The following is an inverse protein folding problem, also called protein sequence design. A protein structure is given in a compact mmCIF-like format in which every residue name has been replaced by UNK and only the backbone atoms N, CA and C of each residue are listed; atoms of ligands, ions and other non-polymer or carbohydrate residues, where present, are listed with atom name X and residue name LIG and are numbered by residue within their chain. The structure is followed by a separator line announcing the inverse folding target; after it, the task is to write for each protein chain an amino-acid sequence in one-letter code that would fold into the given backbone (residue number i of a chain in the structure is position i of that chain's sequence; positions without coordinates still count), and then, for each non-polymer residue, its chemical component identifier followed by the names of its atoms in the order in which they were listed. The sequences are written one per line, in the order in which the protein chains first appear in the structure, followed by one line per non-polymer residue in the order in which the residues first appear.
data_IF_479054397680
#
_entry.id   IF_479054397680
#
_cell.length_a   1.000
_cell.length_b   1.000
_cell.length_c   1.000
_cell.angle_alpha   90.00
_cell.angle_beta   90.00
_cell.angle_gamma   90.00
#
_symmetry.space_group_name_H-M   'P 1'
#
loop_
_entity.id
_entity.type
_entity.pdbx_description
1 polymer ?
#
# COMPACT_ATOMS: atom_id res chain seq x y z
N UNK A 1 -6.46 -25.20 23.18
CA UNK A 1 -5.04 -24.62 23.22
C UNK A 1 -4.75 -24.55 21.66
N UNK A 2 -4.36 -23.74 21.56
CA UNK A 2 -3.65 -23.42 20.10
C UNK A 2 -4.78 -22.43 19.17
N UNK A 3 -5.37 -21.39 19.74
CA UNK A 3 -4.61 -20.02 19.23
C UNK A 3 -5.15 -20.11 17.82
N UNK A 4 -5.33 -19.00 17.29
CA UNK A 4 -4.96 -17.74 16.32
C UNK A 4 -5.04 -18.31 14.94
N UNK A 5 -5.77 -18.20 13.96
CA UNK A 5 -6.12 -17.61 12.91
C UNK A 5 -7.35 -17.33 12.62
N UNK A 6 -7.69 -15.74 12.70
CA UNK A 6 -7.85 -14.84 12.31
C UNK A 6 -7.57 -14.68 10.58
N UNK A 7 -8.37 -15.53 9.72
CA UNK A 7 -8.45 -15.79 8.71
C UNK A 7 -9.20 -15.09 8.29
N UNK A 8 -9.49 -13.66 8.79
CA UNK A 8 -10.53 -12.95 8.21
C UNK A 8 -11.09 -13.04 7.04
N UNK A 9 -12.35 -13.35 7.04
CA UNK A 9 -13.46 -13.71 6.16
C UNK A 9 -13.10 -12.74 4.72
N UNK A 10 -12.53 -13.29 3.32
CA UNK A 10 -12.21 -12.64 2.47
C UNK A 10 -13.67 -12.44 1.86
N UNK A 11 -14.53 -11.85 2.39
CA UNK A 11 -16.13 -12.11 1.70
C UNK A 11 -16.42 -10.67 1.40
N UNK A 12 -16.53 -10.90 -0.44
CA UNK A 12 -17.67 -9.40 -0.87
C UNK A 12 -17.15 -8.21 -0.63
N UNK A 13 -16.40 -7.47 -2.37
CA UNK A 13 -16.19 -6.48 -1.93
C UNK A 13 -15.07 -5.72 -1.43
N UNK A 14 -13.97 -6.70 -1.78
CA UNK A 14 -13.10 -5.84 -1.16
C UNK A 14 -12.24 -4.91 -1.37
N UNK A 15 -11.77 -4.01 -0.49
CA UNK A 15 -10.65 -2.78 -0.90
C UNK A 15 -9.41 -3.06 -1.38
N UNK A 16 -9.45 -4.36 -2.66
CA UNK A 16 -7.77 -4.80 -3.10
C UNK A 16 -7.40 -4.23 -3.51
N UNK A 17 -7.91 -2.44 -4.42
CA UNK A 17 -6.75 -1.69 -5.36
C UNK A 17 -6.32 -1.28 -4.09
N UNK A 18 -7.07 -0.57 -2.61
CA UNK A 18 -5.86 0.36 -1.50
C UNK A 18 -5.08 -0.80 -1.16
N UNK A 19 -5.51 -1.72 -0.80
CA UNK A 19 -4.62 -2.77 -0.07
C UNK A 19 -3.20 -2.93 -1.03
N UNK A 20 -3.46 -3.14 -1.51
CA UNK A 20 -2.21 -3.15 -3.60
C UNK A 20 -1.81 -2.04 -2.88
N UNK A 21 -2.10 -0.84 -3.12
CA UNK A 21 -1.82 0.95 -3.41
C UNK A 21 -0.79 0.76 -2.07
N UNK A 22 -1.22 0.52 -0.97
CA UNK A 22 -0.63 0.28 0.12
C UNK A 22 1.01 -0.12 0.26
N UNK A 23 0.69 -1.27 -0.10
CA UNK A 23 1.63 -2.63 -0.23
C UNK A 23 2.86 -2.09 -1.32
N UNK A 24 2.44 -1.58 -2.51
CA UNK A 24 3.42 -1.06 -4.05
C UNK A 24 3.76 0.01 -2.78
N UNK A 25 3.35 1.13 -2.61
CA UNK A 25 3.43 2.60 -1.80
C UNK A 25 4.74 2.17 -0.96
N UNK A 26 5.07 0.88 0.22
CA UNK A 26 5.68 1.08 0.67
C UNK A 26 6.72 0.50 0.13
N UNK A 27 7.03 -0.40 -0.79
CA UNK A 27 7.69 -1.31 -1.06
C UNK A 27 8.42 -0.27 -2.11
N UNK A 28 7.85 0.86 -2.95
CA UNK A 28 8.54 1.52 -3.69
C UNK A 28 9.16 2.63 -3.09
N UNK A 29 8.46 3.10 -2.24
CA UNK A 29 9.18 4.25 -1.41
C UNK A 29 10.32 3.64 -0.55
N UNK A 30 10.33 2.47 -0.30
CA UNK A 30 11.73 1.79 0.37
C UNK A 30 12.68 1.47 -0.86
N UNK A 31 12.56 1.64 -1.83
CA UNK A 31 13.29 1.23 -3.05
C UNK A 31 13.87 2.94 -3.56
N UNK A 32 13.07 3.39 -3.93
CA UNK A 32 13.59 4.83 -4.49
C UNK A 32 13.45 6.07 -3.20
N UNK A 33 12.87 5.99 -2.25
CA UNK A 33 12.86 7.05 -1.41
C UNK A 33 14.30 7.15 -1.30
N UNK A 34 14.93 6.59 -1.12
CA UNK A 34 16.87 6.46 -1.05
C UNK A 34 17.43 6.61 -1.85
N UNK A 35 17.26 6.80 -3.19
CA UNK A 35 17.32 7.10 -4.69
C UNK A 35 16.93 8.30 -4.73
N UNK A 36 15.83 8.68 -4.26
CA UNK A 36 15.10 10.10 -5.22
C UNK A 36 15.35 11.24 -4.07
N UNK A 37 15.48 10.66 -2.79
CA UNK A 37 15.88 11.84 -1.75
C UNK A 37 17.24 11.42 -0.94
N UNK A 38 17.92 10.94 -1.24
CA UNK A 38 19.55 10.14 -0.65
C UNK A 38 19.13 9.76 0.62
N UNK A 39 19.91 10.09 1.65
CA UNK A 39 20.30 9.36 2.57
C UNK A 39 19.02 9.55 4.09
N UNK A 40 18.43 10.23 3.65
CA UNK A 40 17.17 10.80 4.89
C UNK A 40 15.93 10.22 3.99
N UNK A 41 16.22 10.04 2.78
CA UNK A 41 15.07 9.96 1.63
C UNK A 41 14.35 8.68 1.57
N UNK A 42 14.01 7.62 2.87
CA UNK A 42 13.69 6.49 2.47
C UNK A 42 11.93 6.26 3.72
N UNK A 43 12.35 7.51 4.43
CA UNK A 43 10.79 8.16 5.13
C UNK A 43 10.13 8.73 4.25
N UNK A 44 10.67 9.70 3.63
CA UNK A 44 9.81 10.42 2.79
C UNK A 44 9.19 9.21 1.36
N UNK A 45 10.04 8.63 0.95
CA UNK A 45 9.64 8.10 0.22
C UNK A 45 8.60 6.99 0.44
N UNK A 46 8.77 6.62 1.64
CA UNK A 46 6.85 5.23 1.96
C UNK A 46 6.47 6.50 2.42
N UNK A 47 6.21 7.43 3.12
CA UNK A 47 5.67 8.54 2.91
C UNK A 47 4.32 8.77 2.33
N UNK A 48 5.71 9.47 0.42
CA UNK A 48 5.05 9.31 -0.57
C UNK A 48 4.15 8.10 -1.41
N UNK A 49 4.90 7.23 -1.74
CA UNK A 49 4.53 5.97 -1.63
C UNK A 49 2.78 5.81 -0.98
N UNK A 50 3.01 5.66 -0.50
CA UNK A 50 1.75 5.15 0.27
C UNK A 50 0.65 5.82 -0.14
N UNK A 51 0.83 7.16 0.02
CA UNK A 51 -0.23 8.74 -0.44
C UNK A 51 -0.19 8.30 -2.29
N UNK A 52 0.55 8.03 -3.00
CA UNK A 52 0.05 7.41 -4.35
C UNK A 52 -0.66 6.30 -3.91
N UNK A 53 -0.07 5.14 -3.61
CA UNK A 53 -0.59 4.14 -3.22
C UNK A 53 -2.06 3.96 -3.16
N UNK A 54 -2.34 4.18 -2.18
CA UNK A 54 -3.93 4.56 -1.58
C UNK A 54 -4.52 5.40 -2.87
N UNK A 55 -4.19 6.41 -3.30
CA UNK A 55 -4.23 7.54 -4.69
C UNK A 55 -5.16 6.57 -6.01
N UNK A 56 -4.03 5.64 -6.21
CA UNK A 56 -3.68 4.80 -7.10
C UNK A 56 -5.09 4.18 -6.95
N UNK A 57 -5.01 3.15 -5.85
CA UNK A 57 -5.88 2.04 -5.38
C UNK A 57 -7.12 2.56 -5.32
N UNK A 58 -7.21 3.66 -4.65
CA UNK A 58 -8.76 4.51 -4.92
C UNK A 58 -9.08 4.52 -6.31
N UNK A 59 -8.18 5.02 -7.26
CA UNK A 59 -8.54 5.62 -8.28
C UNK A 59 -8.98 4.87 -9.24
N UNK A 60 -8.21 3.11 -9.11
CA UNK A 60 -8.39 2.04 -9.64
C UNK A 60 -9.80 1.15 -9.24
N UNK A 61 -10.10 1.07 -7.70
CA UNK A 61 -11.29 1.12 -7.25
C UNK A 61 -12.98 1.92 -7.63
N UNK A 62 -12.23 3.28 -8.01
CA UNK A 62 -13.37 4.02 -8.40
C UNK A 62 -13.53 3.70 -9.76
N UNK A 63 -13.00 3.30 -10.92
CA UNK A 63 -13.18 3.47 -11.81
C UNK A 63 -13.68 1.80 -12.63
N UNK A 64 -13.58 1.15 -11.63
CA UNK A 64 -14.06 -0.20 -11.54
C UNK A 64 -15.22 -0.62 -10.87
N UNK A 65 -15.99 0.46 -10.10
CA UNK A 65 -17.14 0.19 -9.82
C UNK A 65 -18.36 0.40 -10.92
#
# INVERSE_FOLDING_TARGET
MKDDKTKKEIGSKEPRGIALGVVFGIVFGIIFGPIVFGDNGSSTGIGLGIALGIAIGAAYDYRHK
#
